data_IF_732130444466
#
_entry.id   IF_732130444466
#
_cell.length_a   1.000
_cell.length_b   1.000
_cell.length_c   1.000
_cell.angle_alpha   90.00
_cell.angle_beta   90.00
_cell.angle_gamma   90.00
#
_symmetry.space_group_name_H-M   'P 1'
#
loop_
_entity.id
_entity.type
_entity.pdbx_description
1 polymer ?
#
# COMPACT_ATOMS: atom_id res chain seq x y z
N UNK A 1 66.90 13.48 -60.37
CA UNK A 1 66.38 13.36 -61.33
C UNK A 1 64.98 12.65 -60.57
N UNK A 2 63.95 12.64 -61.56
CA UNK A 2 62.84 11.91 -62.01
C UNK A 2 61.43 13.01 -61.08
N UNK A 3 60.93 13.82 -61.39
CA UNK A 3 59.78 14.01 -60.86
C UNK A 3 57.99 12.96 -61.02
N UNK A 4 57.36 12.54 -60.06
CA UNK A 4 56.59 12.55 -60.28
C UNK A 4 55.52 12.88 -59.40
N UNK A 5 54.28 13.44 -60.50
CA UNK A 5 53.25 14.17 -59.71
C UNK A 5 52.15 13.28 -59.52
N UNK A 6 51.45 12.76 -58.48
CA UNK A 6 50.11 12.48 -58.84
C UNK A 6 48.81 13.16 -57.49
N UNK A 7 47.96 13.35 -58.17
CA UNK A 7 47.10 14.23 -57.69
C UNK A 7 46.02 12.82 -57.56
N UNK A 8 45.69 13.02 -56.31
CA UNK A 8 44.66 11.97 -55.48
C UNK A 8 43.51 12.28 -55.37
N UNK A 9 42.58 12.09 -55.90
CA UNK A 9 41.18 12.52 -55.63
C UNK A 9 40.73 12.75 -53.76
N UNK A 10 40.07 13.73 -53.35
CA UNK A 10 39.66 13.66 -52.32
C UNK A 10 37.69 13.11 -52.74
N UNK A 11 37.80 12.06 -52.08
CA UNK A 11 36.40 11.32 -52.05
C UNK A 11 36.21 11.79 -50.87
N UNK A 12 35.10 12.76 -50.56
CA UNK A 12 34.19 13.44 -49.82
C UNK A 12 32.70 12.47 -49.61
N UNK A 13 33.16 11.20 -48.32
CA UNK A 13 32.20 10.29 -47.96
C UNK A 13 31.42 11.05 -46.82
N UNK A 14 30.23 12.18 -47.24
CA UNK A 14 29.44 12.40 -46.63
C UNK A 14 28.54 11.27 -46.04
N UNK A 15 28.66 10.89 -44.75
CA UNK A 15 27.66 9.68 -43.94
C UNK A 15 26.85 10.81 -43.43
N UNK A 16 25.85 10.74 -44.20
CA UNK A 16 24.20 10.84 -43.62
C UNK A 16 23.62 10.15 -42.10
N UNK A 17 23.97 10.39 -41.22
CA UNK A 17 23.41 9.93 -40.06
C UNK A 17 21.96 10.50 -39.89
N UNK A 18 21.95 9.60 -40.45
CA UNK A 18 20.05 9.41 -39.86
C UNK A 18 19.51 9.25 -38.54
N UNK A 19 19.69 10.37 -37.56
CA UNK A 19 19.48 9.61 -36.01
C UNK A 19 18.04 9.75 -36.00
N UNK A 20 17.72 8.79 -36.51
CA UNK A 20 16.28 8.48 -36.22
C UNK A 20 16.37 8.51 -34.89
N UNK A 21 16.21 8.98 -33.89
CA UNK A 21 15.39 9.37 -33.18
C UNK A 21 14.02 8.64 -32.80
N UNK A 22 13.80 7.42 -33.06
CA UNK A 22 12.40 6.28 -32.22
C UNK A 22 12.63 6.41 -30.81
N UNK A 23 11.35 7.77 -30.56
CA UNK A 23 11.21 8.10 -29.22
C UNK A 23 9.80 6.58 -29.43
N UNK A 24 10.55 5.70 -28.82
CA UNK A 24 9.88 4.61 -27.94
C UNK A 24 8.78 4.70 -27.26
N UNK A 25 7.80 5.80 -27.64
CA UNK A 25 6.31 5.69 -26.95
C UNK A 25 6.23 4.46 -26.01
N UNK A 26 6.33 3.77 -25.29
CA UNK A 26 6.42 3.30 -24.23
C UNK A 26 4.59 3.13 -24.15
N UNK A 27 3.83 2.54 -25.21
CA UNK A 27 2.35 2.60 -24.52
C UNK A 27 2.10 2.16 -23.11
N UNK A 28 1.95 3.87 -22.77
CA UNK A 28 1.05 3.93 -20.90
C UNK A 28 -0.24 3.10 -21.39
N UNK A 29 0.01 1.80 -21.35
CA UNK A 29 -1.59 1.39 -21.03
C UNK A 29 -2.04 1.88 -19.28
N UNK A 30 -2.80 2.71 -19.91
CA UNK A 30 -3.45 3.42 -18.80
C UNK A 30 -4.74 2.11 -17.49
N UNK A 31 -4.78 1.76 -16.70
CA UNK A 31 -5.29 0.56 -16.48
C UNK A 31 -6.54 0.78 -16.56
N UNK A 32 -7.55 0.09 -17.09
CA UNK A 32 -9.03 0.27 -17.35
C UNK A 32 -9.71 0.48 -16.14
N UNK A 33 -9.32 -0.55 -15.73
CA UNK A 33 -10.50 -1.50 -14.02
C UNK A 33 -9.54 -0.74 -12.62
N UNK A 34 -10.80 -0.44 -11.64
CA UNK A 34 -10.39 -0.53 -10.42
C UNK A 34 -10.76 -1.25 -10.01
N UNK A 35 -10.06 -1.37 -8.86
CA UNK A 35 -10.28 -2.52 -7.31
C UNK A 35 -10.84 -2.33 -6.26
N UNK A 36 -11.87 -2.20 -5.33
CA UNK A 36 -12.07 -1.46 -4.49
C UNK A 36 -11.67 -2.91 -3.27
N UNK A 37 -11.36 -2.48 -1.77
CA UNK A 37 -11.16 -3.66 -1.01
C UNK A 37 -12.65 -4.13 -0.57
N UNK A 38 -12.61 -5.44 -0.28
CA UNK A 38 -14.59 -5.73 -0.02
C UNK A 38 -13.93 -5.49 1.76
N UNK A 39 -14.13 -4.56 2.02
CA UNK A 39 -14.09 -4.11 4.06
C UNK A 39 -15.55 -4.65 4.42
N UNK A 40 -15.62 -5.71 5.03
CA UNK A 40 -16.13 -6.02 5.67
C UNK A 40 -16.83 -5.01 7.18
N UNK A 41 -18.26 -3.88 6.68
CA UNK A 41 -18.53 -3.21 7.54
C UNK A 41 -18.97 -4.76 8.90
N UNK A 42 -18.58 -4.08 10.07
CA UNK A 42 -18.90 -5.30 11.36
C UNK A 42 -20.25 -5.40 11.45
N UNK A 43 -21.05 -6.15 10.74
CA UNK A 43 -22.27 -6.49 11.14
C UNK A 43 -22.43 -5.90 12.26
N UNK A 44 -23.10 -4.46 12.22
CA UNK A 44 -23.57 -3.93 13.90
C UNK A 44 -24.97 -4.30 13.62
N UNK A 45 -24.87 -5.36 15.21
CA UNK A 45 -25.81 -6.01 15.53
C UNK A 45 -27.07 -4.86 15.34
N UNK A 46 -28.09 -5.79 15.02
CA UNK A 46 -29.28 -4.82 14.36
C UNK A 46 -29.71 -4.03 16.14
N UNK A 47 -30.13 -2.49 15.51
CA UNK A 47 -29.89 -1.67 16.09
C UNK A 47 -30.41 -1.17 17.90
N UNK A 48 -30.45 -2.99 18.25
CA UNK A 48 -30.98 -3.22 19.78
C UNK A 48 -29.78 -3.12 20.73
N UNK A 49 -28.42 -3.42 20.06
CA UNK A 49 -27.12 -3.39 20.92
C UNK A 49 -26.12 -2.50 20.72
N UNK A 50 -26.75 -1.32 21.43
CA UNK A 50 -25.56 -0.27 21.65
C UNK A 50 -24.54 -1.31 21.99
N UNK A 51 -23.11 -1.17 21.49
CA UNK A 51 -22.26 -1.73 22.34
C UNK A 51 -21.53 -0.93 22.95
N UNK A 52 -22.43 -1.18 24.24
CA UNK A 52 -22.17 0.02 25.51
C UNK A 52 -20.40 -0.34 25.83
N UNK A 53 -19.58 0.56 25.23
CA UNK A 53 -18.26 0.47 25.38
C UNK A 53 -17.99 0.33 27.22
N UNK A 54 -17.24 -0.56 27.36
CA UNK A 54 -17.01 -0.09 29.11
C UNK A 54 -16.62 1.02 29.23
N UNK A 55 -16.55 1.50 30.63
CA UNK A 55 -16.23 2.47 31.64
C UNK A 55 -14.81 2.74 31.02
N UNK A 56 -14.27 1.46 31.53
CA UNK A 56 -12.80 1.56 30.93
C UNK A 56 -11.63 1.70 29.81
N UNK A 57 -12.76 1.88 28.83
CA UNK A 57 -12.18 1.60 27.28
C UNK A 57 -11.46 2.90 27.21
N UNK A 58 -9.94 2.61 26.90
CA UNK A 58 -8.85 3.89 26.54
C UNK A 58 -8.65 4.51 25.55
N UNK A 59 -9.04 5.71 25.91
CA UNK A 59 -9.29 7.09 24.90
C UNK A 59 -7.85 7.15 24.35
N UNK A 60 -8.16 6.83 22.92
CA UNK A 60 -6.97 6.80 21.56
C UNK A 60 -7.10 7.86 20.74
N UNK A 61 -6.16 8.43 20.36
CA UNK A 61 -6.49 9.45 18.91
C UNK A 61 -5.62 8.86 17.98
N UNK A 62 -6.70 8.73 16.90
CA UNK A 62 -5.95 8.34 15.84
C UNK A 62 -5.66 8.88 15.03
N UNK A 63 -4.09 8.74 14.54
CA UNK A 63 -3.76 10.19 13.47
C UNK A 63 -3.97 9.82 11.82
N UNK A 64 -3.73 10.36 11.19
CA UNK A 64 -3.92 10.13 9.59
C UNK A 64 -2.94 8.85 8.97
N UNK A 65 -3.20 8.38 8.64
CA UNK A 65 -2.51 7.29 7.92
C UNK A 65 -1.71 7.33 7.00
N UNK A 66 -0.49 6.94 7.11
CA UNK A 66 1.00 7.50 5.81
C UNK A 66 1.16 6.42 5.32
N UNK A 67 2.04 6.78 3.87
CA UNK A 67 2.37 5.50 2.96
C UNK A 67 3.81 5.46 2.97
N UNK A 68 4.54 4.73 2.29
CA UNK A 68 5.92 4.94 1.92
C UNK A 68 5.83 5.21 0.55
N UNK A 69 6.76 6.29 -0.23
CA UNK A 69 6.59 7.08 -1.58
C UNK A 69 6.73 6.03 -2.79
N UNK A 70 6.93 4.51 -2.39
CA UNK A 70 6.56 3.62 -3.90
C UNK A 70 4.51 3.44 -3.61
N UNK A 71 3.81 3.19 -2.41
CA UNK A 71 2.89 2.88 -2.30
C UNK A 71 1.85 3.34 -2.58
N UNK A 72 1.10 3.05 -3.82
CA UNK A 72 -0.14 4.51 -4.62
C UNK A 72 -1.26 3.49 -4.71
N UNK A 73 -1.78 3.91 -5.65
CA UNK A 73 -3.15 3.28 -6.55
C UNK A 73 -2.97 2.14 -7.47
N UNK A 74 -1.74 2.16 -7.81
CA UNK A 74 -0.66 1.23 -8.40
C UNK A 74 -1.36 -0.71 -7.51
N UNK A 75 -1.35 -1.66 -8.46
CA UNK A 75 -0.76 -2.81 -8.12
C UNK A 75 0.01 -3.43 -8.20
N UNK A 76 1.17 -3.94 -7.46
CA UNK A 76 2.39 -3.96 -7.59
C UNK A 76 3.02 -5.22 -7.41
N UNK A 77 3.14 -6.22 -8.31
CA UNK A 77 3.57 -7.70 -8.26
C UNK A 77 5.27 -7.77 -8.15
N UNK A 78 5.16 -8.49 -7.14
CA UNK A 78 6.70 -8.61 -6.68
C UNK A 78 7.08 -10.63 -7.06
N UNK A 79 8.38 -10.08 -8.04
CA UNK A 79 8.86 -11.46 -8.11
C UNK A 79 9.57 -11.97 -7.12
N UNK A 80 10.21 -13.13 -7.46
CA UNK A 80 11.10 -13.74 -6.35
C UNK A 80 12.19 -13.25 -5.82
N UNK A 81 12.98 -12.40 -7.26
CA UNK A 81 13.94 -11.97 -7.21
C UNK A 81 13.82 -10.29 -6.77
N UNK A 82 12.72 -9.98 -6.21
CA UNK A 82 12.20 -9.03 -5.12
C UNK A 82 12.01 -8.28 -6.30
N UNK A 83 12.12 -8.15 -7.67
CA UNK A 83 11.33 -7.05 -8.85
C UNK A 83 10.11 -6.81 -8.87
N UNK A 84 9.76 -5.10 -9.03
CA UNK A 84 8.48 -4.98 -8.66
C UNK A 84 7.66 -4.14 -9.96
N UNK A 85 6.77 -4.86 -10.48
CA UNK A 85 6.15 -4.75 -12.02
C UNK A 85 5.05 -3.99 -11.38
N UNK A 86 4.29 -3.58 -12.16
CA UNK A 86 2.90 -2.47 -12.20
C UNK A 86 1.69 -3.52 -12.85
N UNK A 87 1.02 -3.72 -12.11
CA UNK A 87 -0.65 -4.56 -13.35
C UNK A 87 -0.97 -3.78 -14.50
N UNK A 88 -1.07 -3.85 -15.06
CA UNK A 88 -1.12 -3.17 -16.57
C UNK A 88 -2.41 -3.09 -16.72
N UNK A 89 -3.68 -4.25 -15.89
CA UNK A 89 -5.19 -4.05 -15.57
C UNK A 89 -5.92 -2.95 -15.20
N UNK A 90 -5.49 -3.33 -13.73
CA UNK A 90 -5.69 -3.01 -12.59
C UNK A 90 -5.08 -2.12 -11.68
N UNK A 91 -6.00 -1.29 -10.71
CA UNK A 91 -5.10 -0.41 -9.90
C UNK A 91 -6.38 -0.11 -8.68
N UNK A 92 -5.76 -0.03 -7.18
CA UNK A 92 -6.73 0.37 -6.36
C UNK A 92 -7.61 1.47 -6.61
N UNK A 93 -9.26 1.43 -6.03
CA UNK A 93 -9.74 2.79 -6.72
C UNK A 93 -9.43 3.86 -5.55
N UNK A 94 -8.83 3.81 -4.35
CA UNK A 94 -8.23 4.39 -3.39
C UNK A 94 -6.86 4.12 -3.12
N UNK A 95 -5.99 5.11 -3.13
CA UNK A 95 -4.99 4.64 -2.44
C UNK A 95 -4.84 4.12 -0.71
N UNK A 96 -4.03 2.68 -0.58
CA UNK A 96 -3.93 1.69 0.11
C UNK A 96 -3.74 2.30 1.64
N UNK A 97 -3.42 3.18 1.94
CA UNK A 97 -3.05 4.43 3.42
C UNK A 97 -4.81 4.32 3.75
N UNK A 98 -5.70 4.70 2.54
CA UNK A 98 -7.12 5.61 2.63
C UNK A 98 -7.94 4.12 3.08
N UNK A 99 -7.44 3.10 2.51
CA UNK A 99 -8.54 2.11 3.08
C UNK A 99 -7.84 1.30 4.66
N UNK A 100 -6.46 1.96 4.83
CA UNK A 100 -6.25 1.50 6.31
C UNK A 100 -6.34 2.36 7.49
N UNK A 101 -7.18 3.51 6.92
CA UNK A 101 -7.49 4.64 7.78
C UNK A 101 -9.13 3.85 8.09
N UNK A 102 -9.92 3.44 6.85
CA UNK A 102 -11.05 3.18 7.41
C UNK A 102 -11.16 1.98 7.76
N UNK A 103 -10.34 0.79 8.06
CA UNK A 103 -10.64 -0.24 8.29
C UNK A 103 -9.86 -0.08 10.32
N UNK A 104 -9.05 0.60 10.57
CA UNK A 104 -8.70 1.23 11.73
C UNK A 104 -10.14 1.81 12.56
N UNK A 105 -10.39 2.62 11.62
CA UNK A 105 -11.73 3.53 12.07
C UNK A 105 -12.65 2.27 12.28
N UNK A 106 -13.02 1.68 11.43
CA UNK A 106 -14.68 0.53 11.47
C UNK A 106 -14.30 -0.24 12.66
N UNK A 107 -13.01 -1.03 13.12
CA UNK A 107 -12.47 -1.98 13.68
C UNK A 107 -12.38 -1.79 15.12
N UNK A 108 -12.04 0.01 15.39
CA UNK A 108 -12.22 0.44 16.94
C UNK A 108 -13.87 0.38 17.31
N UNK A 109 -14.78 0.35 15.89
CA UNK A 109 -16.07 0.52 16.81
C UNK A 109 -16.67 -0.93 17.25
N UNK A 110 -16.09 -2.28 17.07
CA UNK A 110 -16.03 -3.54 17.40
C UNK A 110 -14.92 -4.00 18.87
N UNK A 111 -13.81 -3.21 18.62
CA UNK A 111 -13.19 -3.16 20.32
C UNK A 111 -13.81 -2.91 21.31
N UNK A 112 -13.98 -3.57 22.13
CA UNK A 112 -14.60 -2.92 23.68
C UNK A 112 -13.59 -2.34 24.42
N UNK A 113 -12.47 -1.75 24.32
CA UNK A 113 -11.13 -1.77 25.43
C UNK A 113 -10.95 -0.78 24.51
N UNK A 114 -10.77 0.23 23.49
CA UNK A 114 -10.64 1.07 22.95
C UNK A 114 -11.55 2.29 22.47
N UNK A 115 -11.50 3.80 22.55
CA UNK A 115 -11.96 4.18 22.51
C UNK A 115 -11.84 5.28 21.50
N UNK A 116 -12.20 6.35 20.60
CA UNK A 116 -11.27 7.23 19.38
C UNK A 116 -12.36 8.39 20.12
N UNK A 117 -11.08 9.08 20.49
CA UNK A 117 -11.56 10.57 20.76
C UNK A 117 -10.62 12.08 19.45
N UNK A 118 -11.45 12.58 19.42
CA UNK A 118 -10.45 13.58 18.19
C UNK A 118 -9.96 14.71 19.09
N UNK A 119 -10.20 15.13 19.95
CA UNK A 119 -9.41 16.13 21.07
C UNK A 119 -9.12 15.78 22.88
N UNK A 120 -8.23 16.82 23.41
CA UNK A 120 -7.92 15.94 25.01
C UNK A 120 -6.53 15.68 24.94
N UNK A 121 -5.99 15.22 25.99
CA UNK A 121 -4.72 14.35 26.29
C UNK A 121 -5.20 13.01 26.14
N UNK A 122 -4.95 12.49 24.87
CA UNK A 122 -5.06 10.97 25.01
C UNK A 122 -3.62 10.47 24.01
N UNK A 123 -3.50 9.13 24.16
CA UNK A 123 -2.46 8.63 23.77
C UNK A 123 -2.92 8.72 22.31
N UNK A 124 -1.94 9.04 21.42
CA UNK A 124 -1.63 8.73 20.08
C UNK A 124 -1.67 7.44 19.01
N UNK A 125 -2.44 6.99 17.92
CA UNK A 125 -1.41 5.86 17.61
C UNK A 125 -1.88 6.09 15.64
N UNK A 126 -0.57 6.71 15.57
CA UNK A 126 -0.25 6.42 13.90
C UNK A 126 0.33 5.53 13.61
N UNK A 127 -0.08 5.25 12.13
CA UNK A 127 0.17 4.03 11.32
C UNK A 127 0.97 4.11 9.65
N UNK A 128 1.93 3.39 9.59
CA UNK A 128 2.69 3.56 7.86
C UNK A 128 2.70 2.71 7.29
N UNK A 129 2.15 2.08 6.54
CA UNK A 129 1.70 1.41 5.39
C UNK A 129 3.32 1.60 4.87
N UNK A 130 4.07 0.30 4.83
CA UNK A 130 5.70 -0.02 4.24
C UNK A 130 5.60 -0.69 3.09
N UNK A 131 4.28 -2.25 3.20
CA UNK A 131 4.51 -2.85 2.18
C UNK A 131 2.73 -2.80 1.54
N UNK A 132 2.51 -3.24 0.09
CA UNK A 132 1.43 -3.51 -0.07
C UNK A 132 1.50 -4.22 -1.49
N UNK A 133 1.94 -5.36 -1.52
CA UNK A 133 2.24 -5.87 -2.90
C UNK A 133 1.64 -7.51 -3.05
N UNK A 134 1.58 -7.74 -4.44
CA UNK A 134 0.94 -8.85 -4.62
C UNK A 134 2.39 -9.70 -4.74
N UNK A 135 3.01 -10.54 -3.69
CA UNK A 135 3.70 -11.64 -4.23
C UNK A 135 3.39 -13.17 -5.36
N UNK A 136 4.10 -13.21 -5.86
CA UNK A 136 4.10 -14.89 -7.20
C UNK A 136 4.14 -15.48 -7.37
N UNK A 137 5.50 -15.76 -5.64
CA UNK A 137 6.12 -16.84 -5.92
C UNK A 137 6.23 -18.20 -4.74
N UNK A 138 4.84 -19.22 -6.05
CA UNK A 138 4.29 -19.97 -5.60
C UNK A 138 2.68 -19.50 -5.83
N UNK A 139 2.10 -19.57 -4.76
CA UNK A 139 0.44 -19.21 -4.15
C UNK A 139 0.88 -17.62 -4.05
N UNK A 140 -0.01 -17.27 -5.25
CA UNK A 140 -0.23 -15.79 -4.89
C UNK A 140 -1.06 -15.07 -3.60
N UNK A 141 -0.06 -14.28 -3.29
CA UNK A 141 -0.59 -13.65 -1.99
C UNK A 141 -0.32 -12.17 -1.75
N UNK A 142 -1.40 -11.24 -1.50
CA UNK A 142 -1.57 -10.14 -0.85
C UNK A 142 -0.81 -10.07 0.21
N UNK A 143 0.73 -9.42 0.55
CA UNK A 143 1.31 -8.96 1.45
C UNK A 143 1.34 -7.47 1.72
N UNK A 144 0.74 -6.94 3.26
CA UNK A 144 0.77 -6.03 3.78
C UNK A 144 2.04 -6.17 5.41
N UNK A 145 2.51 -4.56 5.09
CA UNK A 145 3.09 -4.36 6.42
C UNK A 145 3.16 -3.14 6.92
N UNK A 146 2.84 -2.61 8.18
CA UNK A 146 2.93 -1.34 8.81
C UNK A 146 3.65 -1.25 9.97
N UNK A 147 3.83 -0.35 10.34
CA UNK A 147 4.90 0.59 11.29
C UNK A 147 3.58 1.01 12.31
N UNK A 148 2.94 0.65 13.36
CA UNK A 148 2.55 1.38 13.79
C UNK A 148 3.68 2.38 15.53
N UNK A 149 2.77 3.25 15.73
CA UNK A 149 3.54 4.05 16.75
C UNK A 149 2.15 4.88 17.68
N UNK A 150 3.06 4.05 18.59
CA UNK A 150 1.86 4.71 20.32
C UNK A 150 2.84 5.91 20.58
N UNK A 151 2.26 7.30 20.88
CA UNK A 151 2.24 7.67 21.71
C UNK A 151 2.05 8.06 23.08
N UNK A 152 2.68 8.01 24.63
CA UNK A 152 1.68 7.82 25.27
C UNK A 152 1.53 9.39 25.75
N UNK A 153 0.68 9.34 26.56
CA UNK A 153 0.68 11.21 27.57
C UNK A 153 2.10 11.32 28.23
N UNK A 154 2.77 10.67 28.29
CA UNK A 154 4.72 10.56 28.82
C UNK A 154 4.83 11.42 27.49
N UNK A 155 4.79 11.36 26.42
CA UNK A 155 5.87 11.76 25.01
C UNK A 155 6.35 10.43 24.85
N UNK A 156 6.58 9.33 25.60
CA UNK A 156 7.24 8.21 25.32
C UNK A 156 6.53 7.63 23.82
N UNK A 157 7.30 7.05 22.87
CA UNK A 157 6.79 6.58 21.58
C UNK A 157 7.68 5.09 21.52
N UNK A 158 6.79 4.30 21.48
CA UNK A 158 6.43 2.57 21.28
C UNK A 158 6.14 2.67 19.70
N UNK A 159 6.88 1.62 19.18
CA UNK A 159 6.96 1.27 17.58
C UNK A 159 6.65 -0.04 17.55
N UNK A 160 5.65 -0.44 16.63
CA UNK A 160 5.52 -2.28 16.39
C UNK A 160 5.72 -2.06 14.91
N UNK A 161 6.20 -2.96 13.94
CA UNK A 161 6.00 -3.39 12.75
C UNK A 161 5.36 -4.66 12.82
N UNK A 162 3.94 -4.46 11.52
CA UNK A 162 3.52 -5.85 11.52
C UNK A 162 3.51 -5.92 10.42
N UNK A 163 3.73 -7.27 9.79
CA UNK A 163 3.52 -7.98 8.85
C UNK A 163 3.23 -9.51 8.50
N UNK A 164 1.77 -9.33 7.91
CA UNK A 164 1.01 -9.87 7.24
C UNK A 164 1.06 -10.22 5.63
N UNK A 165 0.19 -11.98 5.27
CA UNK A 165 -0.33 -11.53 4.28
C UNK A 165 -1.48 -12.75 3.83
N UNK A 166 -2.06 -12.39 2.88
CA UNK A 166 -3.71 -13.02 2.66
C UNK A 166 -3.19 -13.64 1.34
N UNK A 167 -3.84 -15.28 1.03
CA UNK A 167 -3.91 -16.28 -0.15
C UNK A 167 -4.94 -15.26 -1.19
N UNK A 168 -4.22 -15.34 -2.30
CA UNK A 168 -5.24 -14.87 -3.52
C UNK A 168 -5.12 -15.62 -4.26
N UNK A 169 -6.92 -16.26 -4.79
CA UNK A 169 -7.11 -17.27 -5.30
C UNK A 169 -7.16 -17.04 -6.83
N UNK A 170 -6.59 -18.03 -7.56
CA UNK A 170 -5.99 -17.81 -8.91
C UNK A 170 -6.93 -16.69 -9.59
N UNK A 171 -6.42 -15.41 -9.55
CA UNK A 171 -6.55 -14.49 -10.81
C UNK A 171 -7.96 -13.72 -11.05
N UNK A 172 -8.46 -14.02 -10.18
CA UNK A 172 -9.76 -13.08 -10.31
C UNK A 172 -9.91 -11.48 -9.57
N UNK A 173 -10.31 -10.64 -9.83
CA UNK A 173 -10.20 -9.56 -8.94
C UNK A 173 -11.04 -9.25 -8.00
N UNK A 174 -11.97 -9.70 -7.87
CA UNK A 174 -12.94 -10.02 -6.41
C UNK A 174 -11.87 -10.71 -5.80
N UNK A 175 -10.91 -11.88 -5.74
CA UNK A 175 -10.28 -12.21 -4.92
C UNK A 175 -9.43 -11.34 -4.25
N UNK A 176 -8.63 -10.65 -4.83
CA UNK A 176 -7.38 -9.96 -4.80
C UNK A 176 -8.18 -8.84 -4.04
N UNK A 177 -9.69 -8.19 -4.06
CA UNK A 177 -10.60 -7.32 -3.33
C UNK A 177 -10.65 -7.97 -1.90
N UNK A 178 -10.75 -9.22 -1.71
CA UNK A 178 -11.31 -10.13 -1.03
C UNK A 178 -10.39 -10.22 0.19
N UNK A 179 -9.02 -10.42 -0.52
CA UNK A 179 -7.79 -10.42 0.00
C UNK A 179 -7.66 -9.33 1.18
N UNK A 180 -7.44 -8.58 0.16
CA UNK A 180 -7.16 -7.35 0.45
C UNK A 180 -8.16 -6.66 1.96
N UNK A 181 -9.35 -6.66 2.18
CA UNK A 181 -10.26 -6.80 3.37
C UNK A 181 -10.08 -7.34 4.49
N UNK A 182 -9.70 -8.76 4.57
CA UNK A 182 -9.12 -9.67 5.35
C UNK A 182 -7.78 -9.09 5.66
N UNK A 183 -6.98 -8.82 5.01
CA UNK A 183 -5.77 -8.39 5.59
C UNK A 183 -5.55 -7.02 5.54
N UNK A 184 -6.60 -6.16 5.50
CA UNK A 184 -6.79 -4.58 6.40
C UNK A 184 -7.46 -4.94 7.88
N UNK A 185 -8.03 -5.53 7.83
CA UNK A 185 -9.32 -6.05 8.97
C UNK A 185 -8.14 -6.24 10.11
N UNK A 186 -7.48 -7.57 9.42
CA UNK A 186 -5.83 -8.10 10.41
C UNK A 186 -5.18 -7.18 10.67
N UNK A 187 -4.55 -6.08 10.13
CA UNK A 187 -3.62 -5.13 10.12
C UNK A 187 -4.04 -3.83 11.32
N UNK A 188 -5.64 -3.70 11.08
CA UNK A 188 -6.03 -2.30 12.03
C UNK A 188 -6.22 -3.91 12.91
N UNK A 189 -6.51 -4.86 13.36
CA UNK A 189 -6.90 -5.43 15.14
C UNK A 189 -5.52 -5.78 15.48
N UNK A 190 -4.24 -5.93 14.95
CA UNK A 190 -3.42 -5.61 15.37
C UNK A 190 -3.19 -4.48 15.38
N UNK A 191 -3.03 -3.45 15.28
CA UNK A 191 -2.68 -2.00 15.68
C UNK A 191 -3.45 -1.48 17.10
N UNK A 192 -4.54 -2.01 16.88
CA UNK A 192 -5.46 -1.77 18.36
C UNK A 192 -4.95 -2.61 19.46
N UNK A 193 -4.26 -3.73 19.29
CA UNK A 193 -4.50 -4.60 20.44
C UNK A 193 -2.63 -3.84 20.46
N UNK A 194 -1.73 -3.83 19.80
CA UNK A 194 -0.67 -2.84 19.88
C UNK A 194 -1.18 -1.74 20.98
N UNK A 195 -1.96 -0.58 20.38
CA UNK A 195 -2.76 0.54 21.24
C UNK A 195 -2.85 0.46 22.21
N UNK A 196 -3.91 -1.20 22.78
CA UNK A 196 -4.15 -1.06 24.20
C UNK A 196 -3.02 -1.86 25.46
N UNK A 197 -2.10 -2.34 24.45
CA UNK A 197 -0.87 -2.86 24.95
C UNK A 197 0.28 -1.71 26.05
N UNK A 198 0.20 -0.58 25.43
CA UNK A 198 1.11 0.35 25.21
C UNK A 198 0.31 1.53 26.52
N UNK A 199 -0.46 1.32 27.40
CA UNK A 199 -1.19 2.26 28.14
C UNK A 199 -0.89 2.27 29.43
#
# INVERSE_FOLDING_TARGET
MIRVSRSGAFLLFTIVCLSGAACLKRPTTTPTHMLEPQLFEPQLPAPAMQVTKAPSAIPVRLLDTQTRGHIGRRILHQAPNGELTEDATWRWASAPDRYLDTALRLEVVSNPDVRLVDTGRAPSLAATLLVWDLESAGEARLVGAVEFQVTGTDRVVHTQVVRTSEPVSAGLPGDLAAAAGRLLHRLASEGWAFAASEQ
#
